data_IF_987894130922
#
_entry.id   IF_987894130922
#
_cell.length_a   1.000
_cell.length_b   1.000
_cell.length_c   1.000
_cell.angle_alpha   90.00
_cell.angle_beta   90.00
_cell.angle_gamma   90.00
#
_symmetry.space_group_name_H-M   'P 1'
#
loop_
_entity.id
_entity.type
_entity.pdbx_description
1 polymer ?
#
# COMPACT_ATOMS: atom_id res chain seq x y z
N UNK A 1 -2.87 -1.14 23.71
CA UNK A 1 -3.08 -2.32 22.45
C UNK A 1 -3.16 -0.97 21.36
N UNK A 2 -2.48 -1.70 20.23
CA UNK A 2 -3.11 -0.90 19.04
C UNK A 2 -4.32 -1.46 18.81
N UNK A 3 -5.01 0.00 18.17
CA UNK A 3 -6.47 0.01 17.59
C UNK A 3 -6.40 -1.03 16.52
N UNK A 4 -7.88 -1.27 16.26
CA UNK A 4 -8.22 -2.47 15.31
C UNK A 4 -7.82 -1.91 14.02
N UNK A 5 -7.80 -0.58 14.14
CA UNK A 5 -7.37 0.07 12.76
C UNK A 5 -5.65 0.38 12.70
N UNK A 6 -5.04 0.62 13.58
CA UNK A 6 -3.75 0.48 13.89
C UNK A 6 -3.49 -0.65 12.90
N UNK A 7 -4.24 -1.84 13.67
CA UNK A 7 -3.26 -3.56 12.62
C UNK A 7 -3.76 -3.47 11.26
N UNK A 8 -4.85 -2.75 10.50
CA UNK A 8 -5.39 -2.59 9.53
C UNK A 8 -3.90 -2.13 9.03
N UNK A 9 -3.58 -0.70 9.67
CA UNK A 9 -2.58 0.04 9.12
C UNK A 9 -1.30 -0.72 8.83
N UNK A 10 -0.60 -1.67 10.06
CA UNK A 10 0.09 -2.63 10.21
C UNK A 10 0.29 -3.74 9.05
N UNK A 11 -0.81 -4.54 8.99
CA UNK A 11 -0.96 -5.58 8.35
C UNK A 11 -0.82 -4.70 6.56
N UNK A 12 -1.26 -3.29 5.86
CA UNK A 12 -1.20 -2.88 4.91
C UNK A 12 0.46 -2.65 4.74
N UNK A 13 1.11 -1.97 5.85
CA UNK A 13 2.53 -1.35 5.94
C UNK A 13 3.80 -2.92 5.71
N UNK A 14 3.35 -3.80 6.41
CA UNK A 14 4.67 -4.83 6.55
C UNK A 14 4.42 -5.64 4.66
N UNK A 15 3.67 -6.04 4.66
CA UNK A 15 3.52 -6.54 2.68
C UNK A 15 4.15 -5.55 2.03
N UNK A 16 3.83 -4.44 1.74
CA UNK A 16 4.28 -2.89 1.01
C UNK A 16 5.53 -3.12 1.17
N UNK A 17 6.43 -3.17 2.56
CA UNK A 17 7.64 -3.25 2.76
C UNK A 17 8.80 -3.81 2.19
N UNK A 18 7.88 -5.14 2.28
CA UNK A 18 8.82 -6.31 2.13
C UNK A 18 8.41 -6.39 0.22
N UNK A 19 7.35 -6.59 0.02
CA UNK A 19 7.38 -6.15 -1.86
C UNK A 19 8.56 -4.85 -2.41
N UNK A 20 8.61 -3.35 -1.53
CA UNK A 20 10.00 -2.72 -1.85
C UNK A 20 10.87 -2.95 -1.42
N UNK A 21 11.56 -3.82 -0.57
CA UNK A 21 12.62 -4.34 -0.14
C UNK A 21 12.97 -5.62 -1.86
N UNK A 22 12.03 -6.28 -2.20
CA UNK A 22 11.87 -7.30 -3.11
C UNK A 22 12.56 -6.44 -4.49
N UNK A 23 11.23 -5.55 -4.66
CA UNK A 23 11.41 -4.59 -6.18
C UNK A 23 13.15 -3.55 -6.17
N UNK A 24 12.97 -3.52 -5.23
CA UNK A 24 14.50 -2.77 -4.92
C UNK A 24 15.39 -3.84 -5.81
N UNK A 25 15.46 -4.94 -5.17
CA UNK A 25 16.97 -5.94 -5.00
C UNK A 25 16.93 -6.31 -6.56
N UNK A 26 15.29 -6.80 -6.68
CA UNK A 26 14.99 -7.53 -8.66
C UNK A 26 13.66 -7.15 -8.44
N UNK A 27 13.50 -6.21 -9.48
CA UNK A 27 12.74 -5.43 -10.29
C UNK A 27 11.43 -6.36 -11.22
N UNK A 28 12.30 -7.74 -11.84
CA UNK A 28 12.31 -8.74 -12.70
C UNK A 28 10.59 -9.25 -12.60
N UNK A 29 10.06 -9.33 -11.02
CA UNK A 29 9.02 -10.19 -11.10
C UNK A 29 7.26 -8.85 -11.08
N UNK A 30 8.03 -7.60 -10.58
CA UNK A 30 7.02 -6.43 -10.87
C UNK A 30 7.47 -6.20 -12.39
N UNK A 31 8.07 -6.21 -12.55
CA UNK A 31 7.80 -5.64 -14.41
C UNK A 31 7.27 -6.85 -15.21
N UNK A 32 7.43 -8.26 -15.23
CA UNK A 32 6.51 -9.26 -15.87
C UNK A 32 5.30 -9.62 -15.43
N UNK A 33 5.16 -9.05 -13.72
CA UNK A 33 3.75 -8.88 -13.58
C UNK A 33 3.00 -7.70 -14.21
N UNK A 34 3.39 -6.65 -14.32
CA UNK A 34 2.83 -5.65 -14.78
C UNK A 34 3.29 -5.59 -16.13
N UNK A 35 3.85 -6.28 -17.11
CA UNK A 35 3.58 -6.54 -18.72
C UNK A 35 4.55 -5.49 -18.69
N UNK A 36 5.74 -4.47 -18.05
CA UNK A 36 6.53 -3.35 -18.99
C UNK A 36 7.78 -4.40 -18.98
N UNK A 37 8.30 -3.20 -20.00
CA UNK A 37 9.66 -3.14 -20.55
C UNK A 37 10.78 -3.37 -19.71
N UNK A 38 11.64 -3.82 -19.45
CA UNK A 38 13.20 -3.91 -19.30
C UNK A 38 13.54 -2.61 -19.01
N UNK A 39 13.43 -1.58 -19.78
CA UNK A 39 13.90 0.18 -19.84
C UNK A 39 13.28 0.64 -18.84
N UNK A 40 11.93 0.24 -17.87
CA UNK A 40 11.09 0.82 -16.84
C UNK A 40 11.47 -0.06 -15.40
N UNK A 41 12.83 -0.58 -15.62
CA UNK A 41 13.81 -1.30 -14.37
C UNK A 41 13.96 -0.33 -13.55
N UNK A 42 14.39 1.14 -13.76
CA UNK A 42 14.99 1.61 -12.93
C UNK A 42 13.85 2.84 -12.07
N UNK A 43 12.91 3.01 -12.81
CA UNK A 43 11.30 3.31 -12.20
C UNK A 43 10.56 2.61 -11.38
N UNK A 44 10.90 0.93 -11.39
CA UNK A 44 10.19 0.31 -10.45
C UNK A 44 10.87 0.42 -9.51
N UNK A 45 12.40 0.07 -9.42
CA UNK A 45 13.42 0.45 -8.35
C UNK A 45 12.90 1.65 -7.80
N UNK A 46 12.99 2.97 -8.60
CA UNK A 46 12.57 4.47 -7.51
C UNK A 46 10.91 4.23 -6.64
N UNK A 47 10.10 3.63 -7.41
CA UNK A 47 8.81 3.18 -6.54
C UNK A 47 8.89 2.17 -5.39
N UNK A 48 9.57 1.26 -5.85
CA UNK A 48 9.61 0.37 -4.46
C UNK A 48 10.90 0.83 -3.52
N UNK A 49 11.55 2.16 -3.68
CA UNK A 49 12.00 2.86 -2.55
C UNK A 49 10.98 3.59 -1.63
N UNK A 50 10.16 4.47 -2.59
CA UNK A 50 8.99 4.76 -2.31
C UNK A 50 8.02 3.98 -1.34
N UNK A 51 8.31 3.24 -1.47
CA UNK A 51 7.03 1.52 -0.99
C UNK A 51 7.63 1.57 0.32
N UNK A 52 8.74 1.44 0.70
CA UNK A 52 9.62 1.30 1.56
C UNK A 52 9.51 2.26 2.49
N UNK A 53 9.89 3.90 1.90
CA UNK A 53 9.66 4.91 2.93
C UNK A 53 8.32 4.75 3.28
N UNK A 54 7.18 4.72 2.34
CA UNK A 54 5.92 5.18 2.82
C UNK A 54 5.25 3.51 3.74
N UNK A 55 5.97 3.30 4.46
CA UNK A 55 5.39 1.42 4.93
C UNK A 55 6.10 1.89 6.01
N UNK A 56 7.42 2.55 6.17
CA UNK A 56 8.05 2.92 7.72
C UNK A 56 7.19 3.83 7.96
N UNK A 57 6.75 5.28 7.83
CA UNK A 57 5.75 6.11 7.79
C UNK A 57 4.50 5.77 8.19
N UNK A 58 3.92 4.55 7.81
CA UNK A 58 2.62 4.00 8.31
C UNK A 58 2.42 2.92 9.19
N UNK A 59 3.98 2.60 9.45
CA UNK A 59 4.06 1.73 10.49
C UNK A 59 4.29 2.86 11.79
N UNK A 60 4.89 3.87 11.84
CA UNK A 60 5.19 5.09 12.94
C UNK A 60 3.92 5.48 12.87
N UNK A 61 3.19 6.15 12.43
CA UNK A 61 1.73 6.08 12.43
C UNK A 61 1.07 5.70 12.95
N UNK A 62 0.52 3.92 12.76
CA UNK A 62 -0.07 3.38 13.60
C UNK A 62 0.57 3.07 14.91
N UNK A 63 1.87 3.22 15.04
CA UNK A 63 2.41 2.99 16.20
C UNK A 63 1.78 4.67 17.26
N UNK A 64 2.05 5.28 16.48
CA UNK A 64 1.43 6.87 17.30
C UNK A 64 -0.15 6.64 17.58
N UNK A 65 -1.13 5.78 17.42
CA UNK A 65 -2.28 5.86 16.65
C UNK A 65 -2.94 7.33 15.74
N UNK A 66 -2.34 7.51 15.27
CA UNK A 66 -2.51 8.77 14.16
C UNK A 66 -3.58 8.72 13.49
N UNK A 67 -4.97 9.09 13.77
CA UNK A 67 -5.72 9.13 13.38
C UNK A 67 -6.36 9.85 11.74
N UNK A 68 -5.45 11.14 11.81
CA UNK A 68 -5.36 11.70 10.82
C UNK A 68 -4.81 10.84 9.79
N UNK A 69 -3.87 10.76 9.72
CA UNK A 69 -3.13 9.71 8.92
C UNK A 69 -3.87 8.58 8.32
N UNK A 70 -4.87 7.92 9.57
CA UNK A 70 -5.34 6.56 8.78
C UNK A 70 -6.71 7.52 8.07
N UNK A 71 -7.00 8.80 8.45
CA UNK A 71 -7.93 9.08 7.73
C UNK A 71 -7.69 9.52 5.66
N UNK A 72 -6.63 9.66 6.15
CA UNK A 72 -5.93 10.49 4.70
C UNK A 72 -5.12 9.11 3.67
N UNK A 73 -4.93 8.05 4.86
CA UNK A 73 -4.56 6.85 4.11
C UNK A 73 -5.56 6.46 3.23
N UNK A 74 -6.81 6.19 3.75
CA UNK A 74 -8.31 5.94 3.17
C UNK A 74 -7.96 7.05 1.99
N UNK A 75 -8.12 8.02 1.74
CA UNK A 75 -8.01 8.59 0.44
C UNK A 75 -6.95 8.31 -0.62
N UNK A 76 -5.92 8.01 -0.11
CA UNK A 76 -4.61 8.15 -1.49
C UNK A 76 -4.78 6.64 -1.65
N UNK A 77 -5.12 5.15 -0.96
CA UNK A 77 -5.48 3.84 -1.34
C UNK A 77 -6.68 4.21 -2.11
N UNK A 78 -7.63 4.99 -1.79
CA UNK A 78 -9.18 4.52 -2.67
C UNK A 78 -8.45 5.10 -3.99
N UNK A 79 -7.83 6.17 -4.36
CA UNK A 79 -7.08 6.88 -5.61
C UNK A 79 -6.20 5.77 -6.35
N UNK A 80 -5.60 5.53 -5.67
CA UNK A 80 -4.71 4.51 -5.96
C UNK A 80 -5.65 3.02 -6.50
N UNK A 81 -6.30 2.60 -5.60
CA UNK A 81 -7.43 1.20 -6.32
C UNK A 81 -8.31 2.39 -7.46
N UNK A 82 -8.76 3.31 -7.65
CA UNK A 82 -9.16 3.90 -9.16
C UNK A 82 -8.33 3.42 -10.01
N UNK A 83 -6.91 4.29 -9.91
CA UNK A 83 -6.47 4.04 -10.95
C UNK A 83 -5.49 2.94 -11.52
N UNK A 84 -5.71 2.02 -10.43
CA UNK A 84 -4.79 0.66 -10.77
C UNK A 84 -6.14 -0.14 -12.11
N UNK A 85 -7.49 -0.07 -10.95
CA UNK A 85 -8.54 -0.91 -11.50
C UNK A 85 -8.89 -0.20 -13.14
N UNK A 86 -8.69 1.27 -13.16
CA UNK A 86 -8.61 1.87 -14.87
C UNK A 86 -7.46 1.11 -15.53
N UNK A 87 -6.23 0.79 -14.91
CA UNK A 87 -5.30 0.71 -15.94
C UNK A 87 -5.55 -0.99 -16.53
N UNK A 88 -6.20 -1.36 -15.32
CA UNK A 88 -6.60 -3.25 -15.77
C UNK A 88 -5.85 -3.92 -15.62
N UNK A 89 -5.49 -5.04 -15.96
CA UNK A 89 -4.42 -6.16 -16.33
C UNK A 89 -3.48 -6.38 -15.02
N UNK A 90 -2.29 -6.41 -15.23
CA UNK A 90 -1.45 -6.54 -14.41
C UNK A 90 -1.78 -5.77 -12.75
N UNK A 91 -2.38 -4.59 -13.22
CA UNK A 91 -2.66 -3.68 -12.13
C UNK A 91 -4.37 -4.17 -11.60
N UNK A 92 -4.66 -4.71 -11.79
CA UNK A 92 -5.88 -5.24 -11.39
C UNK A 92 -5.79 -5.73 -9.92
N UNK A 93 -4.82 -6.70 -9.55
CA UNK A 93 -4.34 -7.29 -8.35
C UNK A 93 -4.23 -6.30 -7.57
N UNK A 94 -3.35 -5.05 -7.84
CA UNK A 94 -2.98 -4.21 -6.57
C UNK A 94 -4.21 -3.18 -6.35
N UNK A 95 -4.79 -3.38 -7.64
CA UNK A 95 -6.26 -2.07 -7.27
C UNK A 95 -6.82 -2.91 -5.90
N UNK A 96 -7.31 -4.17 -6.50
CA UNK A 96 -8.32 -5.03 -5.30
C UNK A 96 -7.34 -4.67 -3.69
N UNK A 97 -6.10 -4.91 -3.78
CA UNK A 97 -5.43 -4.87 -2.91
C UNK A 97 -5.63 -4.26 -1.90
N UNK A 98 -5.28 -2.83 -2.52
CA UNK A 98 -5.57 -1.34 -2.03
C UNK A 98 -7.34 -1.19 -1.76
N UNK A 99 -8.36 -1.11 -2.25
CA UNK A 99 -9.38 -1.02 -2.14
C UNK A 99 -9.67 -2.01 -0.85
N UNK A 100 -9.68 -3.26 -0.67
CA UNK A 100 -9.97 -4.06 0.09
C UNK A 100 -9.53 -3.47 1.67
N UNK A 101 -7.55 -3.33 1.33
CA UNK A 101 -7.35 -2.60 2.74
C UNK A 101 -7.95 -1.11 3.20
N UNK A 102 -8.43 -0.41 2.30
CA UNK A 102 -8.84 0.70 2.13
C UNK A 102 -9.95 0.76 3.19
N UNK A 103 -11.26 -0.21 2.59
CA UNK A 103 -12.24 -0.34 3.21
C UNK A 103 -11.98 -1.38 4.65
N UNK A 104 -11.59 -2.27 4.66
CA UNK A 104 -11.08 -2.64 6.15
C UNK A 104 -10.73 -1.75 7.49
N UNK A 105 -10.07 -0.71 7.11
CA UNK A 105 -8.91 0.81 7.84
C UNK A 105 -10.52 1.71 7.99
N UNK A 106 -11.19 1.26 6.52
CA UNK A 106 -12.32 2.49 6.98
C UNK A 106 -13.96 1.67 7.89
N UNK A 107 -14.01 0.65 7.63
CA UNK A 107 -14.86 0.22 8.71
C UNK A 107 -14.13 -0.21 10.38
N UNK A 108 -12.85 -0.24 10.41
CA UNK A 108 -12.08 -0.62 11.87
C UNK A 108 -11.85 0.78 12.39
N UNK A 109 -12.22 2.19 11.49
CA UNK A 109 -12.28 3.63 12.05
C UNK A 109 -13.50 3.51 12.14
N UNK A 110 -14.67 3.00 11.92
CA UNK A 110 -15.77 3.16 12.34
C UNK A 110 -16.46 2.48 13.49
N UNK A 111 -16.03 0.96 13.61
CA UNK A 111 -16.45 0.43 14.86
C UNK A 111 -15.17 0.72 15.81
N UNK A 112 -14.24 1.27 15.92
CA UNK A 112 -13.04 2.00 16.87
C UNK A 112 -13.45 2.82 17.61
N UNK A 113 -14.62 3.63 16.88
CA UNK A 113 -15.37 4.73 17.29
C UNK A 113 -15.92 4.65 18.58
N UNK A 114 -16.24 3.37 19.53
CA UNK A 114 -16.54 3.08 20.58
C UNK A 114 -15.68 3.40 21.67
#
# INVERSE_FOLDING_TARGET
>A
MPSPAAYTIYFFALPTFLLGLRGLWDPTSSLQTLNLPAAAAPSVQASSLGAIAISIFYCLAAYQENRAFFKWSLLTRSLTTAWALRMGGGWTALGVWEGVGALGTAVALAVGRA
#
